data_IF_300733685856
#
_entry.id   IF_300733685856
#
_cell.length_a   1.000
_cell.length_b   1.000
_cell.length_c   1.000
_cell.angle_alpha   90.00
_cell.angle_beta   90.00
_cell.angle_gamma   90.00
#
_symmetry.space_group_name_H-M   'P 1'
#
loop_
_entity.id
_entity.type
_entity.pdbx_description
1 polymer ?
#
# COMPACT_ATOMS: atom_id res chain seq x y z
N UNK A 1 14.02 71.93 -10.86
CA UNK A 1 14.69 70.11 -10.62
C UNK A 1 13.86 69.44 -10.53
N UNK A 2 13.16 68.47 -11.62
CA UNK A 2 12.35 67.82 -11.65
C UNK A 2 13.88 66.33 -10.98
N UNK A 3 12.94 65.36 -10.50
CA UNK A 3 13.35 63.94 -10.50
C UNK A 3 11.53 62.88 -10.20
N UNK A 4 11.83 62.14 -11.55
CA UNK A 4 10.71 61.56 -11.28
C UNK A 4 11.57 59.85 -10.77
N UNK A 5 10.26 59.19 -9.95
CA UNK A 5 10.02 57.56 -10.01
C UNK A 5 10.94 56.56 -10.15
N UNK A 6 11.19 55.63 -9.43
CA UNK A 6 10.51 54.11 -9.54
C UNK A 6 9.56 53.32 -9.32
N UNK A 7 8.11 53.21 -9.49
CA UNK A 7 7.55 52.28 -9.30
C UNK A 7 8.54 50.53 -8.81
N UNK A 8 7.80 50.08 -7.82
CA UNK A 8 8.77 48.97 -7.35
C UNK A 8 7.76 47.95 -7.93
N UNK A 9 6.97 47.22 -9.28
CA UNK A 9 7.19 46.15 -9.65
C UNK A 9 6.47 45.02 -8.84
N UNK A 10 5.31 44.78 -9.02
CA UNK A 10 4.23 43.49 -8.27
C UNK A 10 4.70 43.02 -9.41
N UNK A 11 6.15 42.43 -9.06
CA UNK A 11 6.51 41.24 -10.42
C UNK A 11 5.84 40.29 -10.20
N UNK A 12 5.03 39.48 -11.15
CA UNK A 12 4.01 38.02 -11.22
C UNK A 12 4.78 37.11 -10.67
N UNK A 13 4.76 36.13 -9.59
CA UNK A 13 4.95 34.80 -9.71
C UNK A 13 3.84 33.77 -9.51
N UNK A 14 3.42 33.42 -10.75
CA UNK A 14 2.18 32.55 -10.46
C UNK A 14 1.93 31.29 -9.66
N UNK A 15 2.37 31.44 -7.92
CA UNK A 15 2.17 30.53 -7.37
C UNK A 15 2.22 28.94 -7.75
N UNK A 16 3.67 28.64 -7.01
CA UNK A 16 3.74 27.02 -6.73
C UNK A 16 2.78 26.73 -5.64
N UNK A 17 1.88 26.24 -6.04
CA UNK A 17 0.55 25.71 -4.26
C UNK A 17 1.39 25.23 -3.63
N UNK A 18 2.82 25.33 -3.22
CA UNK A 18 3.36 24.78 -2.56
C UNK A 18 3.91 25.50 -1.04
N UNK A 19 3.46 25.74 -0.07
CA UNK A 19 4.16 26.52 0.93
C UNK A 19 4.16 25.38 1.90
N UNK A 20 5.60 25.75 2.99
CA UNK A 20 6.20 24.92 3.89
C UNK A 20 5.63 24.94 5.34
N UNK A 21 5.21 24.23 5.74
CA UNK A 21 3.97 23.98 7.30
C UNK A 21 4.86 25.35 8.38
N UNK A 22 3.69 26.02 8.74
CA UNK A 22 4.22 27.38 9.43
C UNK A 22 4.82 27.32 11.14
N UNK A 23 5.10 25.62 10.98
CA UNK A 23 5.20 25.45 12.55
C UNK A 23 6.83 25.18 12.50
N UNK A 24 7.58 25.88 13.30
CA UNK A 24 8.74 25.75 13.60
C UNK A 24 9.75 24.35 13.77
N UNK A 25 10.36 24.36 12.66
CA UNK A 25 11.07 22.78 12.88
C UNK A 25 10.91 22.27 11.85
N UNK A 26 9.52 22.33 11.37
CA UNK A 26 8.82 21.24 10.43
C UNK A 26 9.23 21.61 8.74
N UNK A 27 10.03 21.10 8.38
CA UNK A 27 10.43 20.63 6.89
C UNK A 27 9.34 19.81 6.00
N UNK A 28 7.98 20.18 6.53
CA UNK A 28 6.71 19.57 5.92
C UNK A 28 5.90 20.16 5.04
N UNK A 29 5.80 20.23 3.69
CA UNK A 29 4.88 21.01 3.09
C UNK A 29 3.51 21.26 3.67
N UNK A 30 2.99 22.59 3.94
CA UNK A 30 1.68 22.77 4.29
C UNK A 30 0.74 22.26 2.97
N UNK A 31 -0.40 21.81 3.97
CA UNK A 31 -1.50 21.42 2.49
C UNK A 31 -2.82 21.82 3.62
N UNK A 32 -3.39 22.25 4.40
CA UNK A 32 -4.37 22.52 5.40
C UNK A 32 -4.03 23.86 5.96
N UNK A 33 -4.16 24.75 5.28
CA UNK A 33 -4.48 25.92 6.30
C UNK A 33 -2.67 26.77 6.74
N UNK A 34 -2.17 26.38 5.55
CA UNK A 34 -0.79 26.48 6.17
C UNK A 34 0.11 25.61 6.68
N UNK A 35 -0.48 24.76 7.14
CA UNK A 35 0.72 23.64 7.99
C UNK A 35 0.49 22.36 7.19
N UNK A 36 1.48 21.31 7.81
CA UNK A 36 1.43 20.19 7.10
C UNK A 36 0.60 19.16 7.86
N UNK A 37 0.35 17.88 7.33
CA UNK A 37 -0.49 16.92 7.51
C UNK A 37 -0.46 16.27 9.26
N UNK A 38 1.12 16.35 9.48
CA UNK A 38 1.21 16.27 11.16
C UNK A 38 0.97 17.49 12.00
N UNK A 39 0.58 18.93 11.72
CA UNK A 39 0.64 19.93 12.69
C UNK A 39 -0.72 20.32 12.22
N UNK A 40 -1.25 19.91 11.39
CA UNK A 40 -3.08 20.37 11.21
C UNK A 40 -3.88 19.75 12.11
N UNK A 41 -3.52 19.08 13.24
CA UNK A 41 -4.20 18.64 14.37
C UNK A 41 -5.49 19.91 15.23
N UNK A 42 -6.20 19.69 14.33
CA UNK A 42 -7.82 20.74 14.75
C UNK A 42 -7.61 22.39 15.66
N UNK A 43 -7.84 22.88 14.50
CA UNK A 43 -8.88 24.14 14.98
C UNK A 43 -9.87 23.88 15.06
N UNK A 44 -10.69 23.95 15.82
CA UNK A 44 -12.09 23.93 15.95
C UNK A 44 -13.04 24.98 15.31
N UNK A 45 -13.46 24.71 14.06
CA UNK A 45 -14.37 25.70 13.42
C UNK A 45 -15.48 25.78 14.54
N UNK A 46 -16.04 27.17 14.75
CA UNK A 46 -17.16 27.30 15.19
C UNK A 46 -18.67 26.90 14.21
N UNK A 47 -19.26 26.09 15.30
CA UNK A 47 -20.76 25.94 14.60
C UNK A 47 -21.24 27.11 13.72
N UNK A 48 -21.26 26.93 12.17
CA UNK A 48 -22.51 27.88 11.37
C UNK A 48 -23.88 27.29 11.35
N UNK A 49 -24.27 28.21 11.53
CA UNK A 49 -25.98 27.83 11.65
C UNK A 49 -26.00 26.84 10.46
N UNK A 50 -26.95 25.81 10.80
CA UNK A 50 -27.83 24.44 9.97
C UNK A 50 -28.99 25.14 9.75
N UNK A 51 -29.01 25.81 8.64
CA UNK A 51 -30.23 25.92 8.13
C UNK A 51 -30.48 24.56 6.87
N UNK A 52 -31.42 23.91 7.44
CA UNK A 52 -32.21 22.93 6.75
C UNK A 52 -32.88 23.22 5.87
N UNK A 53 -32.38 23.61 4.39
CA UNK A 53 -33.07 23.46 3.18
C UNK A 53 -33.26 21.89 2.66
N UNK A 54 -34.84 21.69 2.35
CA UNK A 54 -35.50 20.32 2.16
C UNK A 54 -34.31 20.16 0.58
N UNK A 55 -33.86 18.87 0.53
CA UNK A 55 -32.78 18.28 -0.48
C UNK A 55 -34.16 17.40 -0.93
N UNK A 56 -34.78 18.01 -1.81
CA UNK A 56 -34.65 17.48 -3.28
C UNK A 56 -33.99 16.60 -3.67
N UNK A 57 -34.03 14.98 -3.27
CA UNK A 57 -32.59 13.85 -3.72
C UNK A 57 -33.19 13.54 -5.59
N UNK A 58 -32.40 14.42 -6.37
CA UNK A 58 -32.74 14.33 -7.90
C UNK A 58 -31.53 12.82 -7.94
N UNK A 59 -32.52 11.22 -8.03
CA UNK A 59 -31.56 10.64 -8.48
C UNK A 59 -30.83 10.52 -9.59
N UNK A 60 -29.30 11.48 -9.72
CA UNK A 60 -28.55 11.15 -11.03
C UNK A 60 -28.10 10.04 -11.45
N UNK A 61 -28.67 9.07 -12.02
CA UNK A 61 -28.45 7.78 -12.50
C UNK A 61 -26.36 8.05 -12.80
N UNK A 62 -25.67 7.01 -11.91
CA UNK A 62 -24.39 7.57 -12.16
C UNK A 62 -24.31 6.15 -13.17
N UNK A 63 -24.21 6.55 -14.15
CA UNK A 63 -24.00 5.33 -15.37
C UNK A 63 -22.53 4.78 -15.32
N UNK A 64 -22.44 3.51 -14.90
CA UNK A 64 -21.05 2.92 -14.74
C UNK A 64 -19.70 3.21 -16.23
N UNK A 65 -19.16 4.00 -16.18
CA UNK A 65 -17.95 4.40 -16.96
C UNK A 65 -17.18 2.80 -16.85
N UNK A 66 -17.19 2.07 -18.07
CA UNK A 66 -16.26 0.96 -18.37
C UNK A 66 -14.81 1.60 -18.88
N UNK A 67 -13.75 1.60 -18.00
CA UNK A 67 -12.52 2.19 -18.30
C UNK A 67 -12.12 1.08 -19.56
N UNK A 68 -12.36 1.20 -20.55
CA UNK A 68 -11.09 0.09 -21.65
C UNK A 68 -10.32 0.20 -20.77
N UNK A 69 -9.09 -0.84 -21.00
CA UNK A 69 -7.93 -1.42 -20.31
C UNK A 69 -7.32 -1.12 -21.51
N UNK A 70 -6.86 0.24 -21.66
CA UNK A 70 -5.47 0.99 -22.47
C UNK A 70 -4.29 -0.12 -22.42
N UNK A 71 -3.62 -0.84 -23.88
CA UNK A 71 -2.44 -1.59 -23.52
C UNK A 71 -1.39 -1.07 -23.13
N UNK A 72 -0.48 -0.95 -21.97
CA UNK A 72 0.37 -0.26 -21.71
C UNK A 72 1.42 -0.43 -23.12
N UNK A 73 2.08 0.62 -23.49
CA UNK A 73 3.03 0.21 -24.49
C UNK A 73 4.34 -0.31 -23.92
N UNK A 74 4.90 -1.40 -24.73
CA UNK A 74 6.61 -1.63 -24.06
C UNK A 74 7.71 -0.59 -23.75
N UNK A 75 8.66 -0.83 -23.03
CA UNK A 75 9.70 0.19 -23.22
C UNK A 75 9.90 0.51 -23.43
N UNK A 76 10.96 1.57 -24.28
CA UNK A 76 11.50 1.99 -25.52
C UNK A 76 12.80 1.81 -25.48
N UNK A 77 13.35 1.16 -24.48
CA UNK A 77 15.35 0.55 -24.17
C UNK A 77 15.14 -0.48 -24.84
N UNK A 78 15.95 -0.95 -25.44
CA UNK A 78 16.21 -1.92 -26.38
C UNK A 78 17.02 -3.54 -25.32
N UNK A 79 16.14 -4.45 -26.11
CA UNK A 79 15.74 -5.87 -25.72
C UNK A 79 14.97 -5.77 -24.50
N UNK A 80 14.67 -4.24 -23.84
CA UNK A 80 13.39 -4.54 -22.78
C UNK A 80 11.87 -4.83 -23.02
N UNK A 81 11.07 -5.88 -22.80
CA UNK A 81 10.43 -6.53 -22.72
C UNK A 81 9.00 -5.65 -21.23
N UNK A 82 9.75 -4.51 -20.76
CA UNK A 82 8.81 -4.22 -19.18
C UNK A 82 8.07 -3.28 -20.10
N UNK A 83 7.04 -3.15 -19.29
CA UNK A 83 5.79 -2.18 -19.56
C UNK A 83 6.52 -0.40 -19.26
N UNK A 84 6.60 0.15 -20.00
CA UNK A 84 6.45 2.02 -20.13
C UNK A 84 5.72 2.02 -19.22
N UNK A 85 6.48 3.16 -18.28
CA UNK A 85 5.67 4.10 -17.77
C UNK A 85 5.82 5.44 -17.96
N UNK A 86 6.50 6.46 -17.59
CA UNK A 86 6.68 7.76 -18.09
C UNK A 86 7.63 7.86 -18.60
N UNK A 87 7.99 9.08 -19.40
CA UNK A 87 8.92 9.01 -20.57
C UNK A 87 9.03 7.55 -21.71
N UNK A 88 8.31 7.22 -22.22
CA UNK A 88 8.19 5.91 -22.85
C UNK A 88 9.22 4.80 -22.28
N UNK A 89 9.86 4.77 -20.89
CA UNK A 89 10.79 3.85 -20.03
C UNK A 89 9.96 3.10 -18.74
N UNK A 90 10.47 1.69 -18.93
CA UNK A 90 9.97 1.37 -17.74
C UNK A 90 10.34 1.56 -16.43
N UNK A 91 10.26 1.44 -15.16
CA UNK A 91 10.49 1.59 -14.02
C UNK A 91 11.95 1.86 -13.77
N UNK A 92 12.73 0.70 -14.32
CA UNK A 92 14.34 0.19 -14.31
C UNK A 92 14.87 0.90 -15.25
N UNK A 93 14.64 1.68 -16.04
CA UNK A 93 15.19 2.83 -17.22
C UNK A 93 14.58 3.96 -16.93
N UNK A 94 14.10 4.29 -15.89
CA UNK A 94 13.97 5.59 -15.51
C UNK A 94 12.46 6.29 -15.61
N UNK A 95 11.90 5.47 -16.05
CA UNK A 95 10.21 5.41 -15.81
C UNK A 95 10.01 6.04 -13.98
N UNK A 96 10.80 5.98 -13.43
CA UNK A 96 10.32 5.77 -12.14
C UNK A 96 10.29 7.46 -11.72
N UNK A 97 9.28 7.89 -10.80
CA UNK A 97 9.14 9.48 -10.38
C UNK A 97 9.41 9.86 -8.64
N UNK A 98 9.91 10.25 -8.90
CA UNK A 98 10.74 10.91 -7.92
C UNK A 98 10.27 11.69 -6.57
N UNK A 99 10.08 11.53 -5.48
CA UNK A 99 9.53 12.78 -5.02
C UNK A 99 9.76 14.25 -5.06
N UNK A 100 8.78 15.20 -5.23
CA UNK A 100 9.34 16.64 -5.76
C UNK A 100 10.02 17.26 -4.33
N UNK A 101 10.29 16.90 -3.08
CA UNK A 101 11.16 17.07 -2.42
C UNK A 101 12.43 17.37 -2.72
N UNK A 102 12.95 18.83 -2.32
CA UNK A 102 14.76 19.12 -2.80
C UNK A 102 15.35 17.55 -1.73
N UNK A 103 16.88 17.63 -2.63
CA UNK A 103 17.03 16.12 -2.63
C UNK A 103 16.32 14.79 -1.78
N UNK A 104 15.62 14.82 -2.09
CA UNK A 104 14.63 13.83 -2.13
C UNK A 104 14.69 12.50 -2.99
N UNK A 105 15.37 11.45 -3.41
CA UNK A 105 15.48 10.43 -4.55
C UNK A 105 14.56 9.27 -4.24
N UNK A 106 13.65 9.22 -3.38
CA UNK A 106 13.05 8.25 -2.90
C UNK A 106 11.78 8.10 -4.16
N UNK A 107 11.20 7.34 -4.37
CA UNK A 107 10.33 7.00 -4.90
C UNK A 107 9.02 7.89 -4.85
N UNK A 108 8.28 8.39 -5.61
CA UNK A 108 6.54 9.41 -5.16
C UNK A 108 5.64 8.28 -5.23
N UNK A 109 4.93 8.82 -4.42
CA UNK A 109 2.98 8.15 -4.47
C UNK A 109 2.13 9.03 -5.31
N UNK A 110 1.22 8.62 -4.92
CA UNK A 110 0.17 9.33 -5.88
C UNK A 110 0.51 11.20 -4.43
N UNK A 111 0.20 12.03 -5.87
CA UNK A 111 0.33 13.34 -5.43
C UNK A 111 1.92 14.07 -5.44
N UNK A 112 3.03 13.53 -5.92
CA UNK A 112 4.35 13.74 -6.04
C UNK A 112 5.60 13.30 -4.70
N UNK A 113 4.46 12.66 -3.37
CA UNK A 113 5.90 12.89 -2.77
C UNK A 113 5.80 11.53 -2.43
N UNK A 114 7.03 11.26 -1.53
CA UNK A 114 7.39 9.67 -1.05
C UNK A 114 6.43 9.79 0.46
N UNK A 115 6.49 8.30 0.94
CA UNK A 115 5.28 8.12 1.88
C UNK A 115 5.68 9.23 2.90
N UNK A 116 7.22 9.43 3.28
CA UNK A 116 7.47 10.62 4.83
C UNK A 116 7.95 11.82 4.19
N UNK A 117 7.03 12.26 3.34
CA UNK A 117 7.04 13.23 2.92
C UNK A 117 5.60 13.71 2.09
N UNK A 118 4.59 12.85 2.80
CA UNK A 118 2.97 13.11 2.73
C UNK A 118 2.76 12.33 1.56
N UNK A 119 3.20 11.71 0.79
CA UNK A 119 2.81 10.76 -0.51
C UNK A 119 2.07 9.96 -0.24
N UNK A 120 0.91 9.57 -1.24
CA UNK A 120 -0.31 8.50 -0.78
C UNK A 120 -1.43 9.33 -0.09
N UNK A 121 -2.33 8.15 -0.65
CA UNK A 121 -3.60 9.04 0.32
C UNK A 121 -3.62 8.45 1.82
N UNK A 122 -4.14 9.86 3.02
CA UNK A 122 -4.09 9.34 4.22
C UNK A 122 -5.77 9.01 4.59
N UNK A 123 -5.65 8.53 5.78
CA UNK A 123 -7.04 7.99 6.62
C UNK A 123 -8.12 8.60 6.28
N UNK A 124 -9.24 8.76 6.54
CA UNK A 124 -10.41 9.84 6.26
C UNK A 124 -10.64 9.86 7.53
N UNK A 125 -10.41 9.19 8.68
CA UNK A 125 -10.60 9.78 10.14
C UNK A 125 -9.80 10.87 10.58
N UNK A 126 -10.36 12.10 10.74
CA UNK A 126 -9.58 13.10 11.59
C UNK A 126 -8.90 12.73 12.89
N UNK A 127 -7.74 13.60 12.69
CA UNK A 127 -6.27 12.92 13.57
C UNK A 127 -5.86 12.11 12.76
N UNK A 128 -6.06 11.22 12.31
CA UNK A 128 -5.02 9.66 11.79
C UNK A 128 -3.78 10.15 10.87
N UNK A 129 -3.06 10.26 11.18
CA UNK A 129 -1.61 10.52 10.07
C UNK A 129 -1.54 9.25 9.22
N UNK A 130 -2.31 7.74 9.32
CA UNK A 130 -2.17 6.58 8.94
C UNK A 130 -2.10 6.93 7.34
N UNK A 131 -1.54 5.99 6.38
CA UNK A 131 -1.75 5.88 5.47
C UNK A 131 -2.85 5.27 5.04
N UNK A 132 -3.60 5.52 4.25
CA UNK A 132 -5.11 4.92 3.93
C UNK A 132 -5.19 3.49 2.83
N UNK A 133 -5.35 2.84 2.97
CA UNK A 133 -5.88 1.68 1.76
C UNK A 133 -7.00 1.72 1.03
N UNK A 134 -7.42 0.73 0.31
CA UNK A 134 -8.68 0.77 -0.14
C UNK A 134 -10.02 1.33 1.02
N UNK A 135 -10.73 2.01 0.18
CA UNK A 135 -11.75 2.30 1.28
C UNK A 135 -11.60 3.65 2.46
N UNK A 136 -10.39 4.43 1.52
CA UNK A 136 -10.06 6.05 2.20
C UNK A 136 -9.30 6.12 3.43
N UNK A 137 -9.61 4.74 4.47
CA UNK A 137 -9.50 4.87 5.83
C UNK A 137 -8.16 3.66 5.89
N UNK A 138 -7.07 3.81 7.05
CA UNK A 138 -6.02 3.16 7.56
C UNK A 138 -6.75 1.56 8.32
N UNK A 139 -5.61 0.76 7.92
CA UNK A 139 -6.06 -0.66 8.61
C UNK A 139 -7.04 -0.77 10.22
N UNK A 140 -6.36 0.31 11.32
CA UNK A 140 -6.92 0.47 12.07
C UNK A 140 -8.45 0.85 12.13
N UNK A 141 -8.52 1.76 10.92
CA UNK A 141 -9.89 2.20 11.03
C UNK A 141 -11.26 1.70 9.62
N UNK A 142 -10.76 0.52 9.58
CA UNK A 142 -11.43 -0.41 9.15
C UNK A 142 -10.85 -0.13 7.13
N UNK A 143 -9.64 0.43 7.07
CA UNK A 143 -8.87 0.66 5.61
C UNK A 143 -8.82 -1.40 5.01
N UNK A 144 -9.32 -1.63 3.99
CA UNK A 144 -8.62 -2.67 3.04
C UNK A 144 -9.61 -3.18 2.23
N UNK A 145 -9.41 -4.44 1.44
CA UNK A 145 -10.08 -4.59 0.53
C UNK A 145 -11.91 -4.99 0.60
N UNK A 146 -12.33 -4.85 2.07
CA UNK A 146 -13.96 -4.70 2.02
C UNK A 146 -13.85 -3.45 2.79
N UNK A 147 -13.28 -2.60 3.10
CA UNK A 147 -13.74 -1.53 3.49
C UNK A 147 -14.21 -0.68 4.67
N UNK A 148 -14.69 -1.78 5.45
CA UNK A 148 -15.27 -1.38 6.99
C UNK A 148 -14.27 -3.28 7.63
N UNK A 149 -13.86 -2.86 8.68
CA UNK A 149 -13.82 -4.33 9.86
C UNK A 149 -15.31 -5.22 9.74
N UNK A 150 -16.20 -5.83 8.89
CA UNK A 150 -16.96 -7.01 9.14
C UNK A 150 -16.92 -7.99 10.60
N UNK A 151 -18.09 -7.94 10.96
CA UNK A 151 -17.83 -8.90 12.26
C UNK A 151 -18.08 -9.90 11.87
N UNK A 152 -17.78 -11.23 12.39
CA UNK A 152 -18.34 -12.43 11.70
C UNK A 152 -19.95 -12.53 12.62
N UNK A 153 -21.06 -13.12 11.42
CA UNK A 153 -22.14 -12.97 11.66
C UNK A 153 -23.19 -14.08 12.49
N UNK A 154 -21.73 -15.21 13.38
CA UNK A 154 -21.95 -15.32 14.23
C UNK A 154 -22.43 -15.23 15.79
N UNK A 155 -23.39 -15.01 16.34
CA UNK A 155 -23.95 -14.66 17.79
C UNK A 155 -22.57 -14.38 18.51
N UNK A 156 -22.19 -13.23 19.17
CA UNK A 156 -21.28 -12.91 20.21
C UNK A 156 -19.90 -13.28 19.57
N UNK A 157 -19.78 -13.01 17.90
CA UNK A 157 -18.25 -13.17 17.62
C UNK A 157 -17.82 -12.18 17.00
N UNK A 158 -17.15 -11.24 18.28
CA UNK A 158 -16.08 -10.16 17.54
C UNK A 158 -14.89 -10.11 16.57
N UNK A 159 -14.84 -11.36 16.02
CA UNK A 159 -13.91 -11.71 15.12
C UNK A 159 -13.84 -10.90 13.77
N UNK A 160 -12.89 -10.81 12.96
CA UNK A 160 -12.75 -10.45 11.31
C UNK A 160 -13.76 -11.69 10.50
N UNK A 161 -14.46 -11.18 10.22
CA UNK A 161 -14.98 -11.48 8.79
C UNK A 161 -14.22 -11.82 7.50
N UNK A 162 -14.12 -13.27 7.05
CA UNK A 162 -13.65 -12.99 6.06
C UNK A 162 -14.97 -13.10 4.37
N UNK A 163 -14.63 -14.42 4.12
CA UNK A 163 -15.49 -14.29 2.68
C UNK A 163 -16.24 -15.28 3.32
N UNK A 164 -17.86 -14.64 2.85
CA UNK A 164 -19.57 -15.29 3.53
C UNK A 164 -19.81 -14.56 4.98
N UNK A 165 -19.22 -13.63 5.30
CA UNK A 165 -19.83 -13.13 6.61
C UNK A 165 -19.00 -13.90 7.69
N UNK A 166 -18.48 -14.92 7.96
CA UNK A 166 -17.72 -15.15 8.99
C UNK A 166 -16.51 -15.37 9.07
N UNK A 167 -15.85 -15.21 10.70
CA UNK A 167 -14.58 -15.70 11.19
C UNK A 167 -14.10 -17.24 10.37
N UNK A 168 -12.81 -17.16 10.19
CA UNK A 168 -12.11 -18.52 9.77
C UNK A 168 -12.59 -19.77 10.81
N UNK A 169 -12.52 -19.27 12.13
CA UNK A 169 -13.29 -20.28 12.82
C UNK A 169 -15.03 -20.97 12.62
N UNK A 170 -15.28 -19.77 11.96
CA UNK A 170 -17.03 -20.14 11.95
C UNK A 170 -17.54 -20.00 10.64
N UNK A 171 -16.40 -20.65 9.49
CA UNK A 171 -16.07 -20.73 8.07
C UNK A 171 -16.02 -20.19 7.00
N UNK A 172 -15.32 -19.09 7.38
CA UNK A 172 -14.63 -17.99 6.93
C UNK A 172 -13.60 -18.05 5.88
N UNK A 173 -13.09 -18.58 6.26
CA UNK A 173 -11.80 -19.56 5.54
C UNK A 173 -12.52 -20.80 4.78
N UNK A 174 -11.55 -20.96 3.40
CA UNK A 174 -11.88 -22.37 2.32
C UNK A 174 -11.57 -23.55 3.74
N UNK A 175 -12.68 -24.40 3.43
CA UNK A 175 -12.36 -26.13 3.88
C UNK A 175 -11.15 -26.80 3.26
N UNK A 176 -11.03 -27.97 3.88
CA UNK A 176 -10.22 -29.28 3.50
C UNK A 176 -11.29 -29.89 1.88
N UNK A 177 -10.57 -29.76 1.37
CA UNK A 177 -11.81 -30.55 -0.13
C UNK A 177 -12.16 -32.11 0.33
N UNK A 178 -11.11 -32.85 0.97
CA UNK A 178 -11.53 -34.07 1.58
C UNK A 178 -13.36 -34.10 2.29
N UNK A 179 -13.46 -35.55 1.98
CA UNK A 179 -14.88 -35.59 2.65
C UNK A 179 -14.79 -35.62 4.32
N UNK A 180 -15.76 -34.67 4.73
CA UNK A 180 -15.55 -34.69 6.71
C UNK A 180 -14.48 -33.59 6.96
N UNK A 181 -13.22 -32.82 6.14
CA UNK A 181 -12.46 -32.19 6.42
C UNK A 181 -12.98 -30.96 7.17
N UNK A 182 -13.12 -30.98 8.41
CA UNK A 182 -13.58 -29.44 9.01
C UNK A 182 -12.08 -28.40 9.19
N UNK A 183 -10.98 -29.42 9.05
CA UNK A 183 -9.73 -28.44 9.14
C UNK A 183 -9.84 -26.90 7.68
N UNK A 184 -9.01 -26.09 7.99
CA UNK A 184 -8.53 -25.13 6.91
C UNK A 184 -8.06 -25.49 5.83
N UNK A 185 -8.23 -25.16 4.49
CA UNK A 185 -7.82 -25.89 3.58
C UNK A 185 -6.44 -24.98 3.43
N UNK A 186 -5.41 -25.39 2.82
CA UNK A 186 -4.47 -25.21 2.16
C UNK A 186 -3.82 -24.39 0.82
N UNK A 187 -3.00 -23.77 0.49
CA UNK A 187 -3.02 -23.53 -1.10
C UNK A 187 -2.96 -24.79 -1.60
N UNK A 188 -4.24 -25.22 -2.63
CA UNK A 188 -4.35 -26.21 -3.30
C UNK A 188 -5.85 -27.36 -3.01
N UNK A 189 -6.23 -27.20 -1.62
CA UNK A 189 -7.30 -27.31 -1.36
C UNK A 189 -7.82 -28.29 -0.32
N UNK A 190 -6.63 -29.13 0.17
CA UNK A 190 -6.35 -29.69 0.86
C UNK A 190 -5.88 -29.16 2.58
N UNK A 191 -6.15 -29.71 3.28
CA UNK A 191 -5.52 -29.44 4.52
C UNK A 191 -4.54 -29.88 4.66
N UNK A 192 -3.16 -29.17 5.89
CA UNK A 192 -1.86 -29.75 5.82
C UNK A 192 -1.95 -31.11 6.39
N UNK A 193 -2.73 -32.00 6.96
CA UNK A 193 -2.69 -33.64 7.53
C UNK A 193 -3.61 -34.49 5.79
N UNK A 194 -4.03 -33.71 5.32
CA UNK A 194 -4.31 -34.58 3.93
C UNK A 194 -3.63 -34.04 2.59
N UNK A 195 -2.32 -33.24 3.55
CA UNK A 195 -1.34 -32.95 2.38
C UNK A 195 -1.35 -31.77 1.56
N UNK A 196 -2.10 -30.57 2.61
CA UNK A 196 -2.03 -29.39 1.86
C UNK A 196 -0.75 -28.78 2.23
N UNK A 197 -0.60 -27.79 1.27
CA UNK A 197 0.45 -26.89 1.63
C UNK A 197 2.06 -27.71 0.68
N UNK A 198 3.21 -26.68 0.80
CA UNK A 198 4.73 -27.09 0.57
C UNK A 198 5.26 -27.45 1.66
N UNK A 199 5.60 -28.90 1.28
CA UNK A 199 6.42 -29.79 2.43
C UNK A 199 7.65 -29.24 2.94
N UNK A 200 8.28 -28.90 4.08
CA UNK A 200 9.85 -28.58 3.88
C UNK A 200 10.73 -29.66 2.76
N UNK A 201 11.54 -29.14 2.05
CA UNK A 201 12.38 -30.27 1.49
C UNK A 201 13.87 -30.99 2.05
N UNK A 202 14.02 -30.62 3.30
CA UNK A 202 14.69 -31.71 4.51
C UNK A 202 14.20 -33.02 4.52
N UNK A 203 14.20 -34.27 4.03
CA UNK A 203 14.12 -35.54 4.58
C UNK A 203 14.08 -36.10 5.91
N UNK A 204 12.68 -36.29 5.76
CA UNK A 204 12.32 -36.61 7.42
C UNK A 204 11.44 -35.54 7.94
N UNK A 205 11.38 -34.22 7.30
CA UNK A 205 11.03 -32.95 7.50
C UNK A 205 9.46 -32.89 7.44
N UNK A 206 8.78 -33.12 8.82
CA UNK A 206 6.64 -32.74 8.74
C UNK A 206 6.70 -31.35 9.04
N UNK A 207 7.77 -30.52 8.19
CA UNK A 207 7.37 -29.18 8.85
C UNK A 207 6.91 -28.25 7.59
N UNK A 208 5.71 -26.82 7.29
CA UNK A 208 5.11 -26.91 6.48
C UNK A 208 6.81 -25.84 5.93
N UNK A 209 6.52 -25.89 4.65
CA UNK A 209 8.22 -25.35 3.62
C UNK A 209 7.37 -23.84 3.61
N UNK A 210 8.40 -22.67 3.97
CA UNK A 210 7.90 -21.18 3.71
C UNK A 210 8.28 -20.84 2.57
N UNK A 211 9.90 -20.48 2.57
CA UNK A 211 10.31 -19.62 2.18
C UNK A 211 11.75 -20.94 1.21
N UNK A 212 11.76 -21.31 -0.16
CA UNK A 212 12.97 -21.87 -0.65
C UNK A 212 12.84 -23.28 -0.39
N UNK A 213 10.98 -23.71 -0.16
CA UNK A 213 10.91 -25.07 0.26
C UNK A 213 11.79 -25.31 1.35
N UNK A 214 12.00 -24.74 2.39
CA UNK A 214 12.39 -24.88 3.79
C UNK A 214 11.14 -24.37 4.33
N UNK A 215 11.59 -24.96 5.77
CA UNK A 215 10.79 -24.89 7.07
C UNK A 215 11.45 -23.62 7.75
N UNK A 216 10.89 -22.96 8.99
CA UNK A 216 11.88 -21.67 9.75
C UNK A 216 12.95 -22.45 10.42
N UNK A 217 13.17 -23.59 10.65
CA UNK A 217 13.91 -24.16 11.43
C UNK A 217 15.15 -24.21 10.21
N UNK A 218 14.93 -25.21 9.11
CA UNK A 218 16.17 -25.80 8.34
C UNK A 218 16.60 -24.35 7.51
N UNK A 219 15.36 -23.14 6.95
CA UNK A 219 15.58 -21.99 6.46
C UNK A 219 17.46 -21.69 7.32
N UNK A 220 17.41 -21.41 8.62
CA UNK A 220 18.35 -20.97 9.10
C UNK A 220 19.42 -22.12 8.99
N UNK A 221 19.83 -23.24 8.76
CA UNK A 221 20.58 -23.98 8.52
C UNK A 221 20.84 -23.98 7.50
N UNK A 222 20.65 -23.52 5.76
CA UNK A 222 21.01 -23.44 4.59
C UNK A 222 21.22 -22.44 4.66
N UNK A 223 21.42 -21.10 5.47
CA UNK A 223 22.04 -19.68 5.20
C UNK A 223 23.27 -19.92 5.71
N UNK A 224 23.32 -20.88 6.75
CA UNK A 224 25.02 -21.45 7.17
C UNK A 224 25.89 -22.12 6.51
N UNK A 225 25.27 -23.27 5.76
CA UNK A 225 25.53 -24.28 5.13
C UNK A 225 26.03 -24.07 3.30
N UNK A 226 25.64 -22.35 2.89
CA UNK A 226 26.07 -21.78 2.04
C UNK A 226 27.59 -21.97 2.00
N UNK A 227 28.25 -21.63 3.05
CA UNK A 227 29.69 -21.39 2.98
C UNK A 227 30.40 -22.60 3.46
N UNK A 228 30.19 -23.97 3.54
CA UNK A 228 31.23 -24.68 3.94
C UNK A 228 31.12 -25.88 3.00
N UNK A 229 30.51 -26.27 1.87
CA UNK A 229 31.01 -27.17 0.86
C UNK A 229 31.24 -26.96 -0.08
N UNK A 230 33.24 -26.52 -0.28
CA UNK A 230 33.91 -26.83 -1.03
C UNK A 230 33.88 -28.75 -1.29
N UNK A 231 33.98 -28.80 -2.81
CA UNK A 231 34.39 -30.11 -3.35
C UNK A 231 35.88 -30.73 -2.47
N UNK A 232 35.97 -31.49 -1.88
CA UNK A 232 37.58 -31.35 -1.63
C UNK A 232 37.76 -32.34 -3.01
N UNK A 233 38.43 -32.15 -3.76
CA UNK A 233 39.39 -33.53 -5.09
C UNK A 233 39.64 -34.57 -4.42
N UNK A 234 38.99 -35.61 -4.86
CA UNK A 234 39.13 -37.01 -4.24
C UNK A 234 39.63 -37.14 -5.85
N UNK A 235 41.63 -37.17 -5.99
CA UNK A 235 42.41 -37.67 -7.00
C UNK A 235 43.04 -38.36 -6.48
N UNK A 236 43.52 -39.48 -6.84
CA UNK A 236 44.44 -40.73 -6.50
C UNK A 236 45.72 -40.23 -7.90
N UNK A 237 46.97 -40.34 -7.33
CA UNK A 237 47.99 -40.76 -8.40
C UNK A 237 48.98 -40.41 -7.26
N UNK A 238 50.41 -41.20 -6.89
CA UNK A 238 50.63 -42.41 -7.21
C UNK A 238 50.49 -43.76 -6.47
#
# INVERSE_FOLDING_TARGET
MLVLRPLHSHFGESLSNYHMCSRDHCAKYAKILGLCLAHCGVVPTPPSPVTRLPSTFTTAETTPKTRKKVSSRPCSFDGCSKAAKRKGVCMDHGGRHFCKMDDCHKCAHKGGFCISHGGGRRCAIDGCGKSAQAGGTCYSHGGGKHGSRIYCKWDDCHKCAHKGGFCIAHGGGRRCDVEGGTRSAQAGGSCYSHGGGKRCQVDGCNHAGRLQGLCIRHKKVSDVDALSVSPVQAERIA
#
